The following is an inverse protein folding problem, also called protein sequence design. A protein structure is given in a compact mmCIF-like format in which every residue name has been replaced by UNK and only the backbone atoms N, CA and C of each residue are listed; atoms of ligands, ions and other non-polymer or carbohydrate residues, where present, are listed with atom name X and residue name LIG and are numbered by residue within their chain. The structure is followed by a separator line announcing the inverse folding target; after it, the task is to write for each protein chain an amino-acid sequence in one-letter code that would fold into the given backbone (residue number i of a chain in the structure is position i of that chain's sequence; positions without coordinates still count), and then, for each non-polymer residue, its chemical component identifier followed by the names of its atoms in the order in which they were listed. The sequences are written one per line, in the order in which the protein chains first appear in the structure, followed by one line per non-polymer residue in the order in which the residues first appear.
data_IF_348719051406
#
_entry.id   IF_348719051406
#
_cell.length_a   1.000
_cell.length_b   1.000
_cell.length_c   1.000
_cell.angle_alpha   90.00
_cell.angle_beta   90.00
_cell.angle_gamma   90.00
#
_symmetry.space_group_name_H-M   'P 1'
#
loop_
_entity.id
_entity.type
_entity.pdbx_description
1 polymer ?
#
# COMPACT_ATOMS: atom_id res chain seq x y z
N UNK A 1 39.73 -26.14 -62.29
CA UNK A 1 38.65 -25.31 -63.27
C UNK A 1 37.73 -25.41 -62.70
N UNK A 2 36.97 -26.40 -61.40
CA UNK A 2 35.16 -26.83 -61.12
C UNK A 2 35.60 -25.37 -59.44
N UNK A 3 36.62 -26.04 -58.57
CA UNK A 3 36.82 -25.32 -57.41
C UNK A 3 37.12 -24.26 -57.86
N UNK A 4 37.74 -23.74 -58.64
CA UNK A 4 37.79 -21.97 -59.17
C UNK A 4 36.75 -22.02 -59.55
N UNK A 5 35.64 -21.97 -60.23
CA UNK A 5 34.36 -21.53 -60.34
C UNK A 5 33.45 -21.56 -59.40
N UNK A 6 33.49 -22.44 -58.00
CA UNK A 6 32.83 -22.19 -57.11
C UNK A 6 33.06 -20.95 -56.22
N UNK A 7 34.86 -20.97 -55.93
CA UNK A 7 35.35 -20.06 -55.15
C UNK A 7 35.41 -18.58 -55.48
N UNK A 8 35.25 -18.59 -57.32
CA UNK A 8 35.11 -16.79 -57.64
C UNK A 8 33.48 -17.01 -57.49
N UNK A 9 32.62 -17.38 -57.52
CA UNK A 9 31.12 -17.13 -58.02
C UNK A 9 29.94 -17.32 -56.72
N UNK A 10 29.56 -16.61 -55.48
CA UNK A 10 28.43 -16.93 -54.41
C UNK A 10 27.74 -17.70 -54.58
N UNK A 11 26.82 -17.85 -55.72
CA UNK A 11 25.79 -18.35 -56.41
C UNK A 11 26.29 -19.99 -56.51
N UNK A 12 27.25 -20.30 -57.31
CA UNK A 12 27.42 -21.78 -57.45
C UNK A 12 28.58 -22.25 -56.03
N UNK A 13 28.92 -21.56 -55.08
CA UNK A 13 28.86 -21.62 -53.73
C UNK A 13 27.70 -22.58 -52.67
N UNK A 14 27.30 -21.05 -53.35
CA UNK A 14 25.40 -21.84 -52.58
C UNK A 14 24.73 -23.07 -52.73
N UNK A 15 25.20 -22.99 -54.54
CA UNK A 15 24.66 -24.56 -54.85
C UNK A 15 25.32 -25.38 -54.14
N UNK A 16 26.80 -25.96 -53.99
CA UNK A 16 27.42 -26.98 -53.53
C UNK A 16 26.86 -26.69 -52.37
N UNK A 17 27.03 -26.07 -51.35
CA UNK A 17 26.05 -26.02 -49.78
C UNK A 17 25.17 -26.85 -49.87
N UNK A 18 23.89 -25.88 -50.33
CA UNK A 18 22.42 -26.64 -50.46
C UNK A 18 22.38 -28.04 -51.17
N UNK A 19 23.44 -28.17 -51.99
CA UNK A 19 23.31 -30.13 -52.64
C UNK A 19 23.87 -30.76 -51.29
N UNK A 20 24.93 -30.19 -50.34
CA UNK A 20 25.45 -31.41 -49.51
C UNK A 20 24.44 -31.24 -48.23
N UNK A 21 23.53 -30.06 -47.89
CA UNK A 21 22.49 -30.06 -46.70
C UNK A 21 21.73 -31.02 -47.23
N UNK A 22 21.18 -30.86 -48.13
CA UNK A 22 20.00 -32.40 -48.80
C UNK A 22 20.16 -33.22 -48.43
N UNK A 23 21.42 -33.67 -49.16
CA UNK A 23 22.41 -35.10 -48.71
C UNK A 23 22.35 -35.44 -47.10
N UNK A 24 22.98 -34.46 -46.42
CA UNK A 24 22.57 -34.95 -45.20
C UNK A 24 21.03 -35.05 -44.30
N UNK A 25 20.46 -34.05 -45.31
CA UNK A 25 18.93 -34.05 -44.29
C UNK A 25 18.57 -35.53 -45.02
N UNK A 26 18.98 -35.84 -46.24
CA UNK A 26 18.10 -37.05 -46.53
C UNK A 26 18.79 -38.90 -45.57
N UNK A 27 20.37 -38.22 -45.61
CA UNK A 27 20.69 -39.28 -45.06
C UNK A 27 20.72 -39.30 -43.14
N UNK A 28 20.54 -38.26 -42.38
CA UNK A 28 20.37 -38.20 -41.30
C UNK A 28 18.78 -37.57 -40.60
N UNK A 29 18.46 -37.15 -41.75
CA UNK A 29 16.91 -36.69 -41.12
C UNK A 29 15.98 -37.32 -40.66
N UNK A 30 15.49 -37.37 -39.37
CA UNK A 30 14.52 -38.09 -38.73
C UNK A 30 13.44 -37.16 -38.80
N UNK A 31 12.23 -37.64 -38.92
CA UNK A 31 10.70 -37.26 -38.71
C UNK A 31 10.90 -37.14 -37.09
N UNK A 32 9.87 -35.84 -37.53
CA UNK A 32 9.26 -35.06 -36.31
C UNK A 32 8.73 -36.11 -35.36
N UNK A 33 9.44 -35.70 -34.07
CA UNK A 33 8.94 -36.74 -32.42
C UNK A 33 7.97 -35.71 -31.97
N UNK A 34 7.85 -34.91 -32.21
CA UNK A 34 6.68 -34.57 -31.48
C UNK A 34 5.24 -33.98 -32.74
N UNK A 35 4.22 -34.12 -32.23
CA UNK A 35 3.13 -34.27 -33.23
C UNK A 35 3.09 -32.82 -33.11
N UNK A 36 2.47 -31.64 -34.59
CA UNK A 36 1.61 -30.24 -34.14
C UNK A 36 0.45 -30.56 -34.37
N UNK A 37 -0.52 -30.33 -32.79
CA UNK A 37 -1.69 -30.10 -32.87
C UNK A 37 -2.06 -28.80 -32.78
N UNK A 38 -2.98 -29.17 -33.79
CA UNK A 38 -3.84 -27.66 -34.18
C UNK A 38 -5.18 -27.28 -33.50
N UNK A 39 -5.01 -28.08 -32.09
CA UNK A 39 -5.97 -27.63 -31.03
C UNK A 39 -4.82 -26.25 -30.58
N UNK A 40 -5.30 -25.08 -30.36
CA UNK A 40 -6.04 -23.90 -29.82
C UNK A 40 -6.50 -24.76 -28.50
N UNK A 41 -4.98 -24.88 -27.56
CA UNK A 41 -4.93 -25.14 -26.28
C UNK A 41 -5.96 -24.21 -25.61
N UNK A 42 -7.42 -24.35 -24.98
CA UNK A 42 -8.33 -23.56 -24.38
C UNK A 42 -7.46 -23.77 -23.47
N UNK A 43 -7.20 -22.04 -22.95
CA UNK A 43 -6.02 -22.23 -21.39
C UNK A 43 -7.27 -22.08 -20.33
N UNK A 44 -7.80 -23.23 -19.50
CA UNK A 44 -8.21 -23.70 -18.75
C UNK A 44 -7.99 -22.48 -18.26
N UNK A 45 -8.92 -21.36 -18.23
CA UNK A 45 -8.96 -19.92 -16.78
C UNK A 45 -9.23 -20.34 -15.76
N UNK A 46 -8.97 -21.62 -14.59
CA UNK A 46 -9.94 -21.49 -13.33
C UNK A 46 -10.56 -20.34 -13.37
N UNK A 47 -11.64 -20.00 -12.98
CA UNK A 47 -12.71 -19.40 -12.61
C UNK A 47 -12.40 -18.84 -10.90
N UNK A 48 -11.50 -18.05 -10.86
CA UNK A 48 -11.22 -17.53 -9.49
C UNK A 48 -12.91 -17.16 -8.89
N UNK A 49 -13.26 -18.08 -7.81
CA UNK A 49 -14.35 -17.71 -6.72
C UNK A 49 -14.40 -16.93 -6.28
N UNK A 50 -14.73 -15.59 -6.66
CA UNK A 50 -14.97 -14.18 -5.76
C UNK A 50 -14.91 -14.39 -4.45
N UNK A 51 -14.44 -14.50 -3.08
CA UNK A 51 -14.73 -14.84 -1.74
C UNK A 51 -14.24 -14.06 -1.12
N UNK A 52 -15.26 -12.86 -0.33
CA UNK A 52 -14.39 -12.01 1.48
C UNK A 52 -13.97 -12.82 2.25
N UNK A 53 -12.60 -12.18 2.13
CA UNK A 53 -11.69 -12.66 3.33
C UNK A 53 -11.70 -11.73 4.33
N UNK A 54 -10.99 -12.56 5.73
CA UNK A 54 -10.56 -11.60 6.87
C UNK A 54 -9.28 -11.17 6.90
N UNK A 55 -9.02 -10.37 6.64
CA UNK A 55 -7.17 -9.99 6.53
C UNK A 55 -6.67 -9.53 8.43
N UNK A 56 -6.17 -10.35 9.61
CA UNK A 56 -5.79 -9.97 10.51
C UNK A 56 -4.03 -10.00 11.00
N UNK A 57 -4.08 -8.75 11.31
CA UNK A 57 -2.67 -8.15 11.24
C UNK A 57 -2.14 -8.09 13.14
N UNK A 58 -1.47 -8.55 13.41
CA UNK A 58 -1.22 -8.22 15.03
C UNK A 58 -0.22 -6.67 15.47
N UNK A 59 -0.52 -6.79 16.42
CA UNK A 59 0.93 -5.39 16.83
C UNK A 59 2.26 -5.59 16.48
N UNK A 60 2.74 -7.01 16.03
CA UNK A 60 4.08 -7.59 15.67
C UNK A 60 4.04 -7.43 13.96
N UNK A 61 2.98 -7.27 13.50
CA UNK A 61 3.01 -7.22 11.88
C UNK A 61 2.58 -8.73 11.39
N UNK A 62 2.66 -9.70 11.89
CA UNK A 62 2.03 -11.04 11.44
C UNK A 62 0.96 -10.85 11.07
N UNK A 63 1.39 -11.44 9.59
CA UNK A 63 -0.59 -11.18 9.01
C UNK A 63 -0.78 -12.18 8.35
N UNK A 64 -2.33 -12.89 8.71
CA UNK A 64 -3.04 -13.85 7.87
C UNK A 64 -4.16 -13.22 7.66
N UNK A 65 -4.59 -14.59 6.71
CA UNK A 65 -6.15 -14.30 6.14
C UNK A 65 -6.90 -15.61 6.30
N UNK A 66 -8.56 -15.18 6.72
CA UNK A 66 -9.21 -16.28 6.53
C UNK A 66 -10.54 -15.86 6.54
N UNK A 67 -11.51 -17.25 5.68
CA UNK A 67 -12.78 -16.72 5.65
C UNK A 67 -13.36 -15.90 6.47
N UNK A 68 -15.11 -15.68 5.79
CA UNK A 68 -15.41 -15.20 6.50
C UNK A 68 -16.55 -16.16 7.75
N UNK A 69 -16.82 -17.22 6.87
CA UNK A 69 -17.53 -18.48 8.47
C UNK A 69 -16.53 -18.58 9.31
N UNK A 70 -14.82 -18.56 9.07
CA UNK A 70 -14.19 -18.94 10.25
C UNK A 70 -13.86 -17.80 10.84
N UNK A 71 -13.87 -16.72 10.48
CA UNK A 71 -13.83 -15.12 11.15
C UNK A 71 -15.17 -15.28 12.28
N UNK A 72 -16.28 -15.38 11.73
CA UNK A 72 -17.47 -15.52 12.67
C UNK A 72 -17.53 -16.32 13.54
N UNK A 73 -16.95 -17.54 13.54
CA UNK A 73 -16.79 -18.68 14.32
C UNK A 73 -15.32 -17.65 15.87
N UNK A 74 -14.68 -17.23 15.31
CA UNK A 74 -13.87 -16.46 16.55
C UNK A 74 -14.32 -16.15 17.88
N UNK A 75 -13.79 -16.44 18.91
CA UNK A 75 -14.14 -15.47 19.94
C UNK A 75 -13.59 -14.14 19.72
N UNK A 76 -14.43 -12.92 20.82
CA UNK A 76 -14.06 -11.59 20.77
C UNK A 76 -12.63 -11.56 21.54
N UNK A 77 -12.43 -12.32 22.04
CA UNK A 77 -10.89 -11.61 23.10
C UNK A 77 -10.31 -12.35 21.76
N UNK A 78 -10.28 -13.39 21.05
CA UNK A 78 -9.24 -13.98 19.95
C UNK A 78 -8.95 -12.97 18.94
N UNK A 79 -10.21 -11.84 18.63
CA UNK A 79 -10.02 -11.06 17.91
C UNK A 79 -9.77 -9.61 18.15
N UNK A 80 -9.50 -9.51 20.00
CA UNK A 80 -8.89 -8.08 20.19
C UNK A 80 -7.41 -8.56 20.20
N UNK A 81 -6.90 -9.48 19.75
CA UNK A 81 -5.85 -9.44 19.64
C UNK A 81 -4.71 -9.11 18.66
N UNK A 82 -5.69 -8.24 17.29
CA UNK A 82 -5.76 -8.18 16.38
C UNK A 82 -6.05 -6.48 16.21
N UNK A 83 -5.26 -5.51 16.10
CA UNK A 83 -5.65 -4.46 16.16
C UNK A 83 -6.11 -3.97 14.56
N UNK A 84 -6.00 -4.64 13.99
CA UNK A 84 -5.94 -4.18 12.60
C UNK A 84 -6.72 -5.50 12.17
N UNK A 85 -8.16 -5.66 11.15
CA UNK A 85 -8.94 -6.31 10.36
C UNK A 85 -9.52 -5.21 9.82
N UNK A 86 -9.46 -6.06 8.35
CA UNK A 86 -9.43 -5.44 7.35
C UNK A 86 -10.06 -6.59 6.64
N UNK A 87 -11.36 -6.28 6.05
CA UNK A 87 -12.68 -7.38 5.24
C UNK A 87 -12.12 -6.63 3.92
N UNK A 88 -11.95 -7.93 2.64
CA UNK A 88 -11.56 -7.72 1.46
C UNK A 88 -11.76 -8.65 0.54
N UNK A 89 -11.81 -8.32 -0.57
CA UNK A 89 -11.99 -9.45 -1.60
C UNK A 89 -10.72 -10.37 -1.71
N UNK A 90 -10.59 -11.88 -2.03
CA UNK A 90 -9.49 -12.67 -2.05
C UNK A 90 -9.09 -12.49 -3.84
N UNK A 91 -9.66 -11.53 -4.18
CA UNK A 91 -8.84 -11.22 -5.84
C UNK A 91 -7.86 -9.22 -5.33
N UNK A 92 -8.46 -8.91 -4.16
CA UNK A 92 -7.85 -7.71 -4.17
C UNK A 92 -6.50 -7.48 -3.45
N UNK A 93 -6.07 -6.03 -3.09
CA UNK A 93 -4.90 -6.21 -2.20
C UNK A 93 -4.83 -5.52 -1.32
N UNK A 94 -3.90 -5.84 -0.31
CA UNK A 94 -3.93 -4.84 1.12
C UNK A 94 -2.77 -4.04 0.67
N UNK A 95 -2.83 -2.58 0.66
CA UNK A 95 -2.07 -1.52 1.53
C UNK A 95 -1.34 -1.33 2.08
N UNK A 96 -0.52 -0.96 2.25
CA UNK A 96 -0.40 -0.21 4.05
C UNK A 96 0.53 0.83 3.45
N UNK A 97 0.74 1.86 4.47
CA UNK A 97 1.87 3.12 4.29
C UNK A 97 2.77 3.78 5.59
N UNK A 98 3.70 3.52 5.04
CA UNK A 98 4.96 3.65 6.32
C UNK A 98 5.12 5.19 6.64
N UNK A 99 6.07 4.80 7.89
CA UNK A 99 7.01 5.97 8.21
C UNK A 99 7.71 6.66 7.19
N UNK A 100 8.42 5.88 5.99
CA UNK A 100 8.91 6.56 4.89
C UNK A 100 8.17 7.48 4.11
N UNK A 101 7.15 7.52 4.32
CA UNK A 101 6.46 7.93 3.20
C UNK A 101 5.98 7.00 2.05
N UNK A 102 6.36 6.20 2.22
CA UNK A 102 5.87 4.94 0.87
C UNK A 102 4.67 4.37 1.36
N UNK A 103 4.54 3.67 -0.18
CA UNK A 103 3.17 2.46 -0.12
C UNK A 103 3.33 1.52 -0.48
N UNK A 104 2.98 0.44 -0.03
CA UNK A 104 3.69 -1.10 -0.48
C UNK A 104 1.93 -1.81 -0.84
N UNK A 105 1.86 -2.70 -2.07
CA UNK A 105 1.17 -3.40 -1.98
C UNK A 105 0.98 -5.16 -1.89
N UNK A 106 0.35 -5.92 -0.85
CA UNK A 106 0.14 -7.16 -1.14
C UNK A 106 -1.11 -7.74 -2.04
N UNK A 107 -0.86 -8.60 -2.76
CA UNK A 107 -1.90 -9.05 -2.77
C UNK A 107 -2.71 -10.47 -1.88
N UNK A 108 -3.84 -10.18 -1.92
CA UNK A 108 -4.48 -11.20 -0.93
C UNK A 108 -4.06 -13.03 -1.00
N UNK A 109 -3.80 -13.00 -2.62
CA UNK A 109 -3.46 -14.41 -2.69
C UNK A 109 -1.98 -14.70 -1.53
N UNK A 110 -1.14 -13.48 -1.96
CA UNK A 110 0.17 -13.78 -0.96
C UNK A 110 0.05 -14.06 0.33
N UNK A 111 -0.76 -13.34 1.19
CA UNK A 111 -1.19 -13.66 2.65
C UNK A 111 -1.78 -15.32 2.82
N UNK A 112 -1.05 -15.88 3.35
CA UNK A 112 -1.39 -16.83 4.08
C UNK A 112 -3.03 -16.76 4.75
N UNK A 113 -3.07 -18.14 4.19
CA UNK A 113 -4.75 -18.72 4.86
C UNK A 113 -4.33 -19.76 6.01
N UNK A 114 -5.15 -18.98 7.57
CA UNK A 114 -4.27 -19.38 8.77
C UNK A 114 -5.32 -19.60 9.56
N UNK A 115 -5.69 -20.15 10.57
CA UNK A 115 -7.05 -20.04 11.40
C UNK A 115 -6.02 -19.60 12.35
N UNK A 116 -7.50 -19.16 13.35
CA UNK A 116 -6.84 -18.05 14.39
C UNK A 116 -5.99 -18.29 15.48
N UNK A 117 -5.76 -19.18 15.27
CA UNK A 117 -4.57 -19.92 16.76
C UNK A 117 -3.29 -19.80 15.89
N UNK A 118 -2.94 -19.92 14.71
CA UNK A 118 -1.96 -19.65 13.90
C UNK A 118 -1.39 -18.17 13.74
N UNK A 119 0.42 -18.07 13.09
CA UNK A 119 0.47 -16.83 14.19
C UNK A 119 0.88 -15.91 12.52
N UNK A 120 0.55 -16.85 11.53
CA UNK A 120 0.74 -16.09 9.84
C UNK A 120 2.06 -15.68 9.37
N UNK A 121 2.65 -14.80 8.84
CA UNK A 121 4.02 -14.57 8.48
C UNK A 121 3.94 -12.98 8.22
N UNK A 122 5.14 -12.43 8.58
CA UNK A 122 5.17 -11.02 9.05
C UNK A 122 4.90 -10.40 7.96
N UNK A 123 4.74 -9.00 7.73
CA UNK A 123 4.28 -8.33 6.33
C UNK A 123 5.55 -7.67 5.68
N UNK A 124 6.54 -7.56 6.34
CA UNK A 124 8.04 -7.48 5.71
C UNK A 124 8.50 -8.54 4.97
N UNK A 125 7.93 -9.46 5.11
CA UNK A 125 8.08 -11.10 4.06
C UNK A 125 7.53 -11.02 3.15
N UNK A 126 5.60 -10.49 3.07
CA UNK A 126 5.36 -10.39 2.29
C UNK A 126 5.41 -9.16 1.23
N UNK A 127 6.00 -8.44 1.34
CA UNK A 127 6.51 -6.88 0.76
C UNK A 127 7.53 -6.46 0.62
N UNK A 128 7.83 -5.88 -0.38
CA UNK A 128 9.37 -5.30 -0.02
C UNK A 128 9.88 -3.78 0.96
N UNK A 129 9.44 -4.25 2.31
CA UNK A 129 9.27 -3.04 3.58
C UNK A 129 11.03 -3.34 4.00
N UNK A 130 12.02 -2.22 3.96
CA UNK A 130 12.51 -1.81 4.97
C UNK A 130 12.50 -2.45 6.38
N UNK A 131 13.68 -2.59 6.80
CA UNK A 131 13.65 -2.94 8.55
C UNK A 131 13.36 -1.34 8.94
N UNK A 132 13.46 -0.65 8.52
CA UNK A 132 13.35 0.57 8.80
C UNK A 132 12.52 1.50 8.83
N UNK A 133 11.37 0.99 8.25
CA UNK A 133 9.77 1.08 7.96
C UNK A 133 8.74 0.65 9.18
N UNK A 134 8.04 1.74 9.44
CA UNK A 134 6.98 1.06 10.17
C UNK A 134 5.61 1.50 9.60
N UNK A 135 4.60 0.72 9.39
CA UNK A 135 3.26 0.64 8.81
C UNK A 135 2.44 1.55 9.90
N UNK A 136 1.66 2.66 9.48
CA UNK A 136 1.34 3.28 10.10
C UNK A 136 -0.59 3.27 9.46
N UNK A 137 -0.74 2.72 8.53
CA UNK A 137 -2.43 2.33 8.24
C UNK A 137 -2.10 1.33 7.30
N UNK A 138 -2.96 0.11 7.32
CA UNK A 138 -3.51 -0.89 6.65
C UNK A 138 -4.73 -0.61 6.05
N UNK A 139 -4.96 -0.95 4.70
CA UNK A 139 -6.22 -0.49 4.02
C UNK A 139 -6.28 -1.85 2.76
N UNK A 140 -7.57 -1.94 2.50
CA UNK A 140 -7.98 -2.95 1.01
C UNK A 140 -8.00 -1.68 0.40
N UNK A 141 -7.34 -2.35 -1.15
CA UNK A 141 -7.24 -1.14 -2.17
C UNK A 141 -8.53 -0.84 -2.68
N UNK A 142 -9.68 -1.66 -2.69
CA UNK A 142 -11.03 -1.37 -2.90
C UNK A 142 -11.47 0.20 -2.12
N UNK A 143 -11.28 0.18 -1.13
CA UNK A 143 -11.82 1.00 0.05
C UNK A 143 -10.57 1.93 0.21
N UNK A 144 -9.09 2.25 -0.25
CA UNK A 144 -8.03 3.13 -0.82
C UNK A 144 -8.68 3.72 -2.07
N UNK A 145 -9.26 3.24 -2.80
CA UNK A 145 -9.63 3.58 -3.85
C UNK A 145 -10.68 4.96 -3.72
N UNK A 146 -11.80 4.52 -3.01
CA UNK A 146 -12.76 5.53 -2.59
C UNK A 146 -12.38 6.36 -1.24
N UNK A 147 -11.32 6.17 -0.87
CA UNK A 147 -11.07 6.95 0.30
C UNK A 147 -10.38 8.08 -0.06
N UNK A 148 -10.03 9.24 1.06
CA UNK A 148 -9.43 10.44 0.94
C UNK A 148 -8.06 9.91 2.35
N UNK A 149 -7.22 10.22 1.70
CA UNK A 149 -6.02 10.36 2.89
C UNK A 149 -5.17 11.50 2.93
N UNK A 150 -5.66 11.67 4.58
CA UNK A 150 -4.91 13.11 5.37
C UNK A 150 -3.16 12.24 5.92
N UNK A 151 -2.38 12.92 4.94
CA UNK A 151 -1.25 12.72 5.72
C UNK A 151 -0.97 13.93 6.72
N UNK A 152 0.39 13.07 7.47
CA UNK A 152 0.88 14.39 8.87
C UNK A 152 2.41 13.80 9.18
N UNK A 153 3.46 14.70 8.67
CA UNK A 153 4.60 14.61 8.55
C UNK A 153 5.14 15.27 10.30
N UNK A 154 6.09 14.61 10.67
CA UNK A 154 6.92 14.88 12.12
C UNK A 154 7.67 16.49 11.48
N UNK A 155 7.47 17.14 10.66
CA UNK A 155 7.93 18.09 10.68
C UNK A 155 6.47 19.23 10.32
N UNK A 156 6.01 18.57 10.56
CA UNK A 156 4.46 19.30 11.00
C UNK A 156 3.75 19.60 9.71
N UNK A 157 4.61 18.89 8.30
CA UNK A 157 3.44 19.19 7.20
C UNK A 157 2.47 18.35 7.32
N UNK A 158 0.82 18.75 6.62
CA UNK A 158 -0.13 18.09 6.57
C UNK A 158 -0.65 17.91 5.21
N UNK A 159 -1.23 17.43 4.58
CA UNK A 159 -2.36 17.17 3.31
C UNK A 159 -2.81 16.23 3.19
N UNK A 160 -4.07 16.20 2.36
CA UNK A 160 -5.30 15.11 1.88
C UNK A 160 -4.69 14.85 0.76
N UNK A 161 -4.87 13.64 0.29
CA UNK A 161 -4.36 12.43 -0.99
C UNK A 161 -5.98 12.05 -1.26
N UNK A 162 -6.06 12.03 -2.62
CA UNK A 162 -7.32 10.92 -3.01
C UNK A 162 -6.56 9.46 -3.46
N UNK A 163 -7.15 8.54 -2.78
CA UNK A 163 -6.58 7.12 -2.98
C UNK A 163 -6.94 6.83 -4.21
N UNK A 164 -7.51 7.16 -5.21
CA UNK A 164 -7.45 7.18 -6.53
C UNK A 164 -5.77 7.40 -7.25
N UNK A 165 -5.14 8.84 -6.66
CA UNK A 165 -4.17 8.75 -6.88
C UNK A 165 -2.72 7.32 -6.54
N UNK A 166 -3.19 6.44 -6.04
CA UNK A 166 -2.12 4.90 -5.51
C UNK A 166 -2.38 3.99 -6.20
N UNK A 167 -3.67 4.10 -7.49
CA UNK A 167 -3.90 2.97 -8.53
C UNK A 167 -2.43 3.04 -9.16
N UNK A 168 -1.92 1.71 -9.14
CA UNK A 168 -0.40 1.64 -9.93
C UNK A 168 -0.34 -0.21 -10.00
N UNK A 169 0.13 -0.54 -10.48
CA UNK A 169 0.63 -2.21 -11.01
C UNK A 169 1.94 -2.46 -9.90
N UNK A 170 2.65 -1.46 -9.27
CA UNK A 170 3.85 -1.39 -8.64
C UNK A 170 3.77 -1.88 -7.49
N UNK A 171 4.83 -2.70 -7.19
CA UNK A 171 4.63 -3.17 -5.45
C UNK A 171 4.96 -2.31 -4.41
N UNK A 172 5.50 -1.34 -4.91
CA UNK A 172 5.45 0.03 -4.11
C UNK A 172 5.43 1.13 -4.63
N UNK A 173 5.29 2.68 -3.80
CA UNK A 173 5.73 3.64 -4.59
C UNK A 173 5.73 4.47 -3.67
N UNK A 174 6.21 5.97 -3.99
CA UNK A 174 6.25 6.87 -3.09
C UNK A 174 4.76 7.46 -2.57
N UNK A 175 4.34 7.80 -1.87
CA UNK A 175 3.00 8.26 -1.28
C UNK A 175 3.29 9.67 -0.27
N UNK A 176 4.91 9.93 -0.34
CA UNK A 176 4.55 11.85 0.13
C UNK A 176 6.07 12.02 -0.32
N UNK A 177 6.14 13.50 -0.50
CA UNK A 177 7.73 13.81 -0.37
C UNK A 177 8.34 13.94 0.69
N UNK A 178 8.96 13.62 1.19
CA UNK A 178 9.63 14.14 2.51
C UNK A 178 11.03 14.44 2.45
N UNK A 179 11.32 15.34 3.11
CA UNK A 179 12.71 16.48 3.66
C UNK A 179 14.08 15.07 4.09
N UNK A 180 14.83 15.67 3.65
CA UNK A 180 16.07 14.17 4.32
C UNK A 180 15.77 14.73 6.25
N UNK A 181 15.45 13.49 6.74
CA UNK A 181 15.45 12.87 8.40
C UNK A 181 13.42 13.23 8.46
N UNK A 182 13.12 14.05 7.53
CA UNK A 182 11.37 13.96 7.48
C UNK A 182 10.94 12.92 7.92
N UNK A 183 9.73 12.46 8.57
CA UNK A 183 8.59 11.47 8.64
C UNK A 183 7.22 11.55 8.60
N UNK A 184 6.89 10.28 8.38
CA UNK A 184 5.43 10.43 8.62
C UNK A 184 4.61 10.13 9.38
N UNK A 185 4.36 10.69 10.60
CA UNK A 185 3.65 10.68 11.71
C UNK A 185 2.71 10.11 11.98
N UNK A 186 1.88 10.08 11.24
CA UNK A 186 0.16 9.99 10.72
C UNK A 186 -0.76 9.32 9.85
N UNK A 187 -1.14 8.81 9.33
CA UNK A 187 -1.92 8.54 7.69
C UNK A 187 -3.37 7.97 8.16
N UNK A 188 -4.31 8.23 7.63
CA UNK A 188 -5.57 8.67 8.49
C UNK A 188 -6.42 8.43 6.89
N UNK A 189 -7.49 7.24 7.06
CA UNK A 189 -8.31 7.31 5.85
C UNK A 189 -9.48 7.83 6.25
N UNK A 190 -10.25 8.73 5.41
CA UNK A 190 -11.23 9.32 5.36
C UNK A 190 -12.09 9.01 4.39
N UNK A 191 -13.80 8.69 4.28
CA UNK A 191 -14.08 8.65 3.44
C UNK A 191 -14.70 10.26 2.72
N UNK A 192 -15.21 10.00 1.75
CA UNK A 192 -15.35 11.29 0.39
C UNK A 192 -16.34 11.76 1.53
N UNK A 193 -17.91 11.68 1.95
CA UNK A 193 -18.49 12.52 2.75
C UNK A 193 -17.48 12.82 4.05
N UNK A 194 -17.15 12.53 4.97
CA UNK A 194 -16.23 12.91 5.70
C UNK A 194 -15.63 14.57 5.25
N UNK A 195 -14.82 14.67 4.32
CA UNK A 195 -14.62 15.67 3.97
C UNK A 195 -15.19 16.77 3.59
N UNK A 196 -16.39 16.25 2.33
CA UNK A 196 -17.20 17.46 2.12
C UNK A 196 -18.52 17.88 3.27
N UNK A 197 -18.61 17.17 3.97
CA UNK A 197 -19.45 17.62 4.95
C UNK A 197 -18.99 19.08 5.80
N UNK A 198 -17.54 19.10 6.58
CA UNK A 198 -17.01 20.56 6.36
C UNK A 198 -16.79 20.30 8.12
N UNK A 199 -17.58 19.46 8.70
CA UNK A 199 -17.54 19.06 10.40
C UNK A 199 -16.79 18.33 11.50
N UNK A 200 -15.23 18.36 10.30
CA UNK A 200 -14.28 17.60 10.88
C UNK A 200 -12.98 18.26 11.39
N UNK A 201 -12.63 17.97 12.44
CA UNK A 201 -11.78 18.86 13.33
C UNK A 201 -10.15 18.25 13.14
N UNK A 202 -9.21 18.88 13.09
CA UNK A 202 -8.02 17.84 12.63
C UNK A 202 -7.34 18.36 13.98
N UNK A 203 -6.53 17.38 14.68
CA UNK A 203 -5.86 17.63 15.99
C UNK A 203 -4.42 17.03 16.10
N UNK A 204 -3.84 17.77 16.03
CA UNK A 204 -2.69 17.93 16.26
C UNK A 204 -1.46 17.81 17.31
N UNK A 205 -0.93 16.91 18.08
CA UNK A 205 0.17 17.03 19.39
C UNK A 205 1.55 16.78 18.91
N UNK A 206 2.02 17.94 19.82
CA UNK A 206 3.96 17.97 19.58
C UNK A 206 4.48 17.04 20.67
N UNK A 207 5.31 16.50 20.62
CA UNK A 207 6.59 16.26 21.55
C UNK A 207 6.84 16.77 22.91
N UNK A 208 6.73 17.81 22.36
CA UNK A 208 6.82 18.95 23.66
C UNK A 208 5.52 19.37 24.41
N UNK A 209 4.26 18.32 24.40
CA UNK A 209 3.04 18.78 24.85
C UNK A 209 2.05 19.87 23.84
N UNK A 210 2.61 20.40 23.05
CA UNK A 210 1.59 21.53 22.57
C UNK A 210 0.81 21.05 21.80
N UNK A 211 -0.74 21.66 21.62
CA UNK A 211 -1.80 20.54 20.69
C UNK A 211 -2.12 22.10 19.54
N UNK A 212 -2.60 21.98 18.30
CA UNK A 212 -3.44 22.25 17.50
C UNK A 212 -4.17 21.93 17.51
N UNK A 213 -5.74 22.36 16.90
CA UNK A 213 -6.62 22.16 16.27
C UNK A 213 -7.37 22.87 15.22
N UNK A 214 -7.69 22.78 14.25
CA UNK A 214 -8.27 23.46 12.82
C UNK A 214 -9.09 22.69 12.27
N UNK A 215 -9.76 23.08 11.10
CA UNK A 215 -10.91 22.45 10.67
C UNK A 215 -10.08 21.68 9.23
N UNK A 216 -10.54 20.57 9.30
CA UNK A 216 -10.28 19.96 8.03
C UNK A 216 -10.12 20.10 6.54
N UNK A 217 -11.35 21.43 6.31
CA UNK A 217 -11.52 22.17 4.94
C UNK A 217 -10.46 23.24 4.86
N UNK A 218 -9.52 23.72 5.54
CA UNK A 218 -8.37 24.39 5.75
C UNK A 218 -7.03 23.50 5.06
N UNK A 219 -7.41 22.35 4.81
CA UNK A 219 -6.41 21.39 4.52
C UNK A 219 -6.68 21.02 2.71
N UNK A 220 -5.77 21.45 1.67
CA UNK A 220 -6.19 21.46 0.43
C UNK A 220 -5.55 19.89 0.05
N UNK A 221 -6.75 19.29 -0.77
CA UNK A 221 -6.08 18.47 -1.88
C UNK A 221 -4.62 18.75 -2.46
N UNK A 222 -3.81 17.24 -2.48
CA UNK A 222 -2.75 17.61 -2.94
C UNK A 222 -2.17 15.76 -4.38
N UNK A 223 -1.85 16.29 -5.21
CA UNK A 223 -0.70 15.11 -5.31
C UNK A 223 0.06 14.04 -4.71
N UNK A 224 0.16 12.63 -4.85
CA UNK A 224 1.09 11.85 -3.72
C UNK A 224 1.96 12.63 -3.21
N UNK A 225 2.72 13.00 -4.37
CA UNK A 225 4.47 13.68 -4.39
C UNK A 225 4.94 14.80 -3.87
N UNK A 226 3.53 15.10 -3.94
CA UNK A 226 3.50 16.82 -2.71
C UNK A 226 4.01 16.57 -1.45
N UNK A 227 4.81 17.55 -1.02
CA UNK A 227 4.98 17.79 0.57
C UNK A 227 3.45 17.90 1.24
N UNK A 228 3.15 18.79 0.59
CA UNK A 228 1.39 19.57 1.15
C UNK A 228 1.73 20.81 2.04
N UNK A 229 1.22 21.34 2.69
CA UNK A 229 1.09 22.19 3.53
C UNK A 229 1.79 22.32 4.93
N UNK A 230 2.05 23.54 5.40
CA UNK A 230 1.91 23.47 7.13
C UNK A 230 1.02 23.43 7.50
N UNK A 231 1.15 22.17 8.65
CA UNK A 231 -0.07 21.80 9.37
C UNK A 231 0.18 22.56 10.70
N UNK A 232 1.11 23.04 11.66
CA UNK A 232 1.28 23.17 12.28
C UNK A 232 2.99 23.93 12.42
N UNK A 233 2.85 25.02 13.12
CA UNK A 233 3.97 25.71 13.26
C UNK A 233 5.05 25.07 14.60
N UNK A 234 6.04 24.50 13.86
CA UNK A 234 6.75 23.78 15.35
C UNK A 234 8.17 24.57 15.76
N UNK A 235 8.89 25.02 16.85
CA UNK A 235 10.07 24.72 17.44
C UNK A 235 11.28 24.38 16.82
N UNK A 236 12.38 24.68 17.20
CA UNK A 236 13.60 23.89 16.23
C UNK A 236 13.72 22.57 16.80
N UNK A 237 13.11 22.26 18.26
CA UNK A 237 13.37 21.07 18.78
C UNK A 237 12.17 20.41 19.20
N UNK A 238 10.81 20.43 18.32
CA UNK A 238 10.16 19.62 18.65
C UNK A 238 9.73 19.37 17.26
N UNK A 239 8.84 18.12 17.60
CA UNK A 239 8.31 17.50 15.91
C UNK A 239 6.64 16.87 16.64
N UNK A 240 5.64 16.61 15.44
CA UNK A 240 4.72 16.31 15.34
C UNK A 240 4.84 14.57 15.89
N UNK A 241 3.96 13.99 17.28
CA UNK A 241 3.97 13.07 17.55
C UNK A 241 2.71 12.53 17.36
N UNK A 242 1.75 12.87 17.11
CA UNK A 242 0.45 12.39 16.87
C UNK A 242 -0.32 13.12 16.03
N UNK A 243 -1.73 12.74 15.57
CA UNK A 243 -2.63 13.46 14.68
C UNK A 243 -3.95 12.54 14.69
N UNK A 244 -4.87 13.59 14.93
CA UNK A 244 -6.06 12.38 14.47
C UNK A 244 -7.30 13.86 13.98
N UNK A 245 -8.34 13.12 13.57
CA UNK A 245 -9.26 13.69 12.75
C UNK A 245 -10.59 13.04 14.10
N UNK A 246 -11.43 14.15 14.18
CA UNK A 246 -12.49 14.17 14.81
C UNK A 246 -13.97 15.04 14.52
N UNK A 247 -14.67 14.50 14.47
CA UNK A 247 -15.88 15.19 14.59
C UNK A 247 -16.01 16.81 15.70
N UNK A 248 -16.67 17.60 14.98
CA UNK A 248 -16.11 18.87 15.95
C UNK A 248 -17.04 19.14 16.78
N UNK A 249 -17.74 17.91 17.05
CA UNK A 249 -18.98 17.70 18.32
C UNK A 249 -18.82 16.22 19.02
N UNK A 250 -17.32 15.66 18.46
CA UNK A 250 -16.51 14.50 19.41
C UNK A 250 -16.16 15.22 20.58
N UNK A 251 -16.38 14.73 22.05
CA UNK A 251 -15.75 14.88 23.07
C UNK A 251 -14.23 14.69 23.48
N UNK A 252 -13.93 13.76 22.89
CA UNK A 252 -12.98 12.70 23.65
C UNK A 252 -12.02 12.21 22.22
N UNK A 253 -10.96 11.79 22.44
CA UNK A 253 -10.33 11.38 21.17
C UNK A 253 -9.20 10.29 22.45
N UNK A 254 -8.30 9.35 21.86
CA UNK A 254 -7.65 8.27 21.97
C UNK A 254 -6.11 8.55 21.79
N UNK A 255 -4.90 8.79 22.80
CA UNK A 255 -4.00 8.89 22.23
C UNK A 255 -2.99 8.12 23.67
N UNK A 256 -2.25 7.24 22.89
CA UNK A 256 -1.70 6.66 23.86
C UNK A 256 -2.17 5.65 25.12
N UNK A 257 -3.23 5.00 24.91
CA UNK A 257 -4.28 4.29 25.67
C UNK A 257 -5.01 5.22 26.72
N UNK A 258 -4.84 6.88 26.81
CA UNK A 258 -5.42 7.54 27.20
C UNK A 258 -6.28 8.46 26.79
N UNK A 259 -7.84 8.86 27.19
CA UNK A 259 -9.05 9.00 26.77
C UNK A 259 -8.53 10.94 27.16
N UNK A 260 -8.09 11.85 26.07
CA UNK A 260 -8.11 12.79 25.82
C UNK A 260 -9.36 13.67 25.62
N UNK A 261 -9.29 15.43 26.23
CA UNK A 261 -10.60 15.63 25.87
C UNK A 261 -10.18 16.97 24.58
N UNK A 262 -11.25 16.34 23.68
CA UNK A 262 -11.22 16.71 22.43
C UNK A 262 -11.28 18.14 21.99
N UNK A 263 -12.56 18.78 23.22
CA UNK A 263 -12.74 20.47 22.96
C UNK A 263 -11.89 21.15 24.13
N UNK A 264 -10.95 20.34 24.61
CA UNK A 264 -9.80 21.65 25.23
C UNK A 264 -8.50 21.92 24.07
N UNK A 265 -8.72 21.11 23.47
CA UNK A 265 -7.75 21.82 22.27
C UNK A 265 -8.50 22.62 21.39
N UNK A 266 -7.78 24.03 21.57
CA UNK A 266 -8.49 25.46 20.58
C UNK A 266 -8.02 25.17 19.02
N UNK A 267 -9.63 25.13 18.95
CA UNK A 267 -9.68 25.32 17.35
C UNK A 267 -9.08 26.81 17.10
N UNK A 268 -7.84 26.75 15.73
CA UNK A 268 -6.72 28.20 15.60
C UNK A 268 -6.67 28.08 13.96
N UNK A 269 -6.32 28.80 13.44
CA UNK A 269 -5.85 28.62 11.99
C UNK A 269 -4.63 27.92 11.74
N UNK A 270 -5.02 26.75 10.80
CA UNK A 270 -3.95 26.03 10.79
C UNK A 270 -2.29 26.90 9.96
N UNK A 271 -1.27 26.10 10.40
CA UNK A 271 0.04 26.90 10.72
C UNK A 271 0.62 27.63 11.76
N UNK A 272 -0.77 27.65 12.60
CA UNK A 272 -0.49 28.73 13.68
C UNK A 272 0.41 27.32 15.35
N UNK A 273 0.98 28.41 15.74
CA UNK A 273 1.80 27.66 16.78
C UNK A 273 1.12 26.60 17.80
N UNK A 274 1.17 26.05 17.84
CA UNK A 274 0.26 25.12 19.36
C UNK A 274 0.14 25.59 20.14
N UNK A 275 -0.57 25.43 21.08
CA UNK A 275 -0.82 25.70 22.50
C UNK A 275 -0.47 24.39 23.76
N UNK A 276 0.11 24.87 24.59
CA UNK A 276 -0.03 23.98 25.95
C UNK A 276 -1.21 23.14 26.43
N UNK A 277 -1.85 22.05 25.88
CA UNK A 277 -2.95 21.75 26.39
C UNK A 277 -2.97 20.75 27.80
N UNK A 278 -3.29 20.93 28.80
CA UNK A 278 -3.83 20.26 29.87
C UNK A 278 -4.77 19.18 29.43
N UNK A 279 -4.62 18.58 28.85
CA UNK A 279 -5.48 16.73 28.24
C UNK A 279 -6.03 16.55 29.05
N UNK A 280 -5.80 16.18 30.32
CA UNK A 280 -6.67 15.12 31.25
C UNK A 280 -7.59 15.76 31.90
#
# INVERSE_FOLDING_TARGET
EQYEKVLGNTKELYKVIKTRLREFKKAFGRPRRTELLDVVAKAYVEEIKIEDIYVCIDRFGYTKSMDEGAFSRASEEAKGEYPHIIKMKNTDKLCLFTNQGNMHQIKAEKIPRCKMKDKGTLVHSLCRMSNDEDALLYISFEDLFESMLFFATKSGYVKLVSGAEFETSRLQVAATKLDQEDQVAGVISLSASDVLEGNKKVILLTRNGLSLGFSLSEVSEFKKTSRGVKGIALDKNDSLVFSTIVDTNTDTFEYDGRVLNAKRVRNRKRAAKGQKATLD
#
